data_IF_766126244047
#
_entry.id   IF_766126244047
#
_cell.length_a   1.000
_cell.length_b   1.000
_cell.length_c   1.000
_cell.angle_alpha   90.00
_cell.angle_beta   90.00
_cell.angle_gamma   90.00
#
_symmetry.space_group_name_H-M   'P 1'
#
loop_
_entity.id
_entity.type
_entity.pdbx_description
1 polymer ?
#
# COMPACT_ATOMS: atom_id res chain seq x y z
N UNK A 1 10.46 -5.95 15.20
CA UNK A 1 10.38 -7.04 14.95
C UNK A 1 9.37 -7.90 15.94
N UNK A 2 10.24 -7.49 16.98
CA UNK A 2 9.64 -8.09 18.44
C UNK A 2 7.74 -7.81 18.65
N UNK A 3 7.33 -6.64 17.76
CA UNK A 3 5.84 -6.72 17.88
C UNK A 3 5.23 -7.37 16.98
N UNK A 4 5.61 -7.76 15.73
CA UNK A 4 5.26 -8.78 14.65
C UNK A 4 4.84 -10.32 15.37
N UNK A 5 6.50 -10.41 16.31
CA UNK A 5 5.91 -12.27 16.73
C UNK A 5 5.41 -12.23 18.29
N UNK A 6 5.03 -11.20 18.24
CA UNK A 6 4.01 -10.65 19.54
C UNK A 6 2.72 -11.27 18.93
N UNK A 7 2.31 -10.09 17.85
CA UNK A 7 0.94 -10.09 16.90
C UNK A 7 0.78 -11.87 16.53
N UNK A 8 1.92 -12.22 15.98
CA UNK A 8 2.10 -14.17 15.27
C UNK A 8 1.43 -14.94 16.39
N UNK A 9 2.10 -14.73 17.75
CA UNK A 9 2.04 -16.01 18.58
C UNK A 9 0.56 -15.48 19.16
N UNK A 10 -0.06 -14.40 19.49
CA UNK A 10 -1.54 -13.61 19.73
C UNK A 10 -2.25 -14.30 19.01
N UNK A 11 -2.72 -13.95 17.88
CA UNK A 11 -3.31 -14.47 16.68
C UNK A 11 -3.58 -15.96 16.56
N UNK A 12 -2.57 -16.90 17.06
CA UNK A 12 -2.36 -18.58 16.85
C UNK A 12 -2.87 -18.92 18.05
N UNK A 13 -2.67 -18.09 19.64
CA UNK A 13 -3.19 -18.41 20.84
C UNK A 13 -4.99 -18.42 20.70
N UNK A 14 -5.60 -17.18 19.80
CA UNK A 14 -6.73 -16.84 19.91
C UNK A 14 -8.05 -18.11 18.62
N UNK A 15 -6.79 -19.05 18.22
CA UNK A 15 -6.75 -19.86 17.31
C UNK A 15 -7.17 -19.22 15.55
N UNK A 16 -6.57 -18.72 15.60
CA UNK A 16 -6.21 -17.98 13.88
C UNK A 16 -5.53 -19.20 13.54
N UNK A 17 -5.93 -19.89 12.11
CA UNK A 17 -5.09 -20.81 11.45
C UNK A 17 -4.07 -20.33 10.61
N UNK A 18 -3.42 -19.11 10.42
CA UNK A 18 -3.11 -18.42 9.38
C UNK A 18 -2.64 -16.88 10.14
N UNK A 19 -1.88 -16.27 9.60
CA UNK A 19 -1.70 -14.68 9.72
C UNK A 19 -0.68 -14.17 8.43
N UNK A 20 -0.72 -13.25 7.55
CA UNK A 20 -0.98 -12.78 6.41
C UNK A 20 0.22 -11.68 7.22
N UNK A 21 1.40 -11.10 6.59
CA UNK A 21 2.39 -10.22 6.81
C UNK A 21 2.71 -9.70 5.60
N UNK A 22 2.39 -8.18 5.41
CA UNK A 22 2.52 -7.10 4.30
C UNK A 22 3.41 -6.73 4.33
N UNK A 23 4.54 -6.89 3.57
CA UNK A 23 5.94 -5.83 3.57
C UNK A 23 5.97 -4.60 2.53
N UNK A 24 6.22 -3.41 2.18
CA UNK A 24 6.35 -2.80 1.80
C UNK A 24 7.88 -2.85 0.99
N UNK A 25 8.31 -3.05 -0.10
CA UNK A 25 9.57 -3.24 -0.56
C UNK A 25 10.69 -2.34 -0.43
N UNK A 26 9.71 -0.85 -0.11
CA UNK A 26 11.01 0.11 0.33
C UNK A 26 11.31 0.43 1.80
N UNK A 27 11.49 -0.62 2.80
CA UNK A 27 11.58 -0.77 4.01
C UNK A 27 12.24 -2.06 4.60
N UNK A 28 11.83 -3.58 3.28
CA UNK A 28 12.86 -4.44 3.34
C UNK A 28 12.18 -5.52 2.58
N UNK A 29 13.17 -6.76 2.51
CA UNK A 29 13.08 -8.00 1.67
C UNK A 29 11.82 -8.77 2.54
N UNK A 30 10.80 -9.15 1.94
CA UNK A 30 9.40 -10.33 2.52
C UNK A 30 10.53 -11.44 2.71
N UNK A 31 11.85 -11.98 2.37
CA UNK A 31 12.50 -13.12 2.05
C UNK A 31 13.33 -13.52 3.54
N UNK A 32 13.89 -11.84 3.60
CA UNK A 32 14.68 -11.54 4.70
C UNK A 32 14.08 -11.38 5.93
N UNK A 33 12.87 -11.17 5.80
CA UNK A 33 12.05 -11.12 6.80
C UNK A 33 11.32 -12.60 7.41
N UNK A 34 11.31 -13.75 6.03
CA UNK A 34 10.81 -15.03 6.56
C UNK A 34 11.61 -15.72 7.22
N UNK A 35 12.61 -15.33 6.70
CA UNK A 35 14.08 -16.23 7.15
C UNK A 35 14.69 -15.94 8.84
N UNK A 36 14.60 -14.53 8.99
CA UNK A 36 14.68 -13.86 10.34
C UNK A 36 13.43 -14.76 11.32
N UNK A 37 12.09 -14.43 10.59
CA UNK A 37 10.78 -15.29 11.63
C UNK A 37 10.80 -16.60 11.45
N UNK A 38 11.34 -17.15 10.96
CA UNK A 38 11.92 -18.57 10.69
C UNK A 38 12.71 -19.27 11.84
N UNK A 39 14.10 -18.22 11.85
CA UNK A 39 15.13 -18.65 13.18
C UNK A 39 14.34 -18.10 14.74
N UNK A 40 13.21 -17.24 14.74
CA UNK A 40 13.13 -16.59 15.65
C UNK A 40 11.99 -17.81 16.60
N UNK A 41 11.15 -17.89 16.07
CA UNK A 41 10.10 -18.80 16.38
C UNK A 41 10.00 -19.76 16.04
N UNK A 42 11.48 -21.13 15.67
CA UNK A 42 11.51 -22.09 15.28
C UNK A 42 11.10 -23.03 16.67
N UNK A 43 11.03 -22.71 17.34
CA UNK A 43 10.89 -23.67 19.14
C UNK A 43 9.59 -23.25 19.45
N UNK A 44 8.63 -22.52 18.37
CA UNK A 44 6.84 -22.07 18.56
C UNK A 44 5.92 -22.64 17.92
N UNK A 45 5.03 -23.54 17.86
CA UNK A 45 3.42 -24.03 16.99
C UNK A 45 2.96 -22.78 16.56
N UNK A 46 3.80 -22.17 15.11
CA UNK A 46 3.74 -21.17 14.68
C UNK A 46 3.23 -21.55 12.88
N UNK A 47 3.69 -23.12 12.68
CA UNK A 47 3.65 -23.39 11.13
C UNK A 47 4.40 -22.83 10.33
N UNK A 48 4.47 -23.41 9.13
CA UNK A 48 5.06 -22.89 7.97
C UNK A 48 5.28 -21.21 7.91
N UNK A 49 6.45 -20.53 7.54
CA UNK A 49 6.89 -19.80 7.40
C UNK A 49 7.28 -19.59 5.50
N UNK A 50 6.44 -19.05 5.02
CA UNK A 50 6.26 -18.61 3.75
C UNK A 50 6.42 -17.62 2.91
N UNK A 51 7.05 -17.06 1.83
CA UNK A 51 7.17 -15.61 1.65
C UNK A 51 6.71 -15.65 -0.14
N UNK A 52 6.26 -14.59 -0.55
CA UNK A 52 6.43 -14.14 -1.87
C UNK A 52 6.42 -13.25 -1.97
N UNK A 53 7.33 -12.59 -3.50
CA UNK A 53 7.18 -11.53 -3.67
C UNK A 53 6.80 -11.55 -4.78
N UNK A 54 5.64 -10.24 -5.29
CA UNK A 54 4.88 -10.06 -6.14
C UNK A 54 5.53 -9.48 -7.39
N UNK A 55 6.24 -8.33 -6.95
CA UNK A 55 7.24 -7.63 -8.40
C UNK A 55 6.38 -7.16 -9.55
N UNK A 56 6.67 -7.53 -10.68
CA UNK A 56 6.12 -6.86 -12.14
C UNK A 56 4.49 -7.24 -11.82
N UNK A 57 3.79 -7.76 -11.34
CA UNK A 57 2.46 -8.40 -11.96
C UNK A 57 2.07 -7.31 -11.06
N UNK A 58 2.09 -6.05 -10.17
CA UNK A 58 1.31 -5.33 -9.74
C UNK A 58 1.10 -4.06 -10.78
N UNK A 59 2.05 -4.51 -11.53
CA UNK A 59 2.23 -2.98 -12.82
C UNK A 59 1.69 -3.55 -13.98
N UNK A 60 0.79 -4.64 -14.37
CA UNK A 60 -0.26 -5.27 -15.23
C UNK A 60 -1.20 -5.75 -15.30
N UNK A 61 -1.68 -6.02 -15.74
CA UNK A 61 -3.09 -6.65 -15.81
C UNK A 61 -4.28 -5.59 -16.41
N UNK A 62 -5.59 -5.82 -16.68
CA UNK A 62 -6.62 -4.94 -17.38
C UNK A 62 -6.67 -4.11 -15.59
N UNK A 63 -6.95 -2.42 -16.35
CA UNK A 63 -7.44 -1.76 -15.38
C UNK A 63 -8.65 -1.92 -15.01
N UNK A 64 -9.31 -1.25 -13.85
CA UNK A 64 -9.99 -1.77 -13.00
C UNK A 64 -11.05 -1.06 -13.61
N UNK A 65 -12.94 -0.72 -13.01
CA UNK A 65 -13.87 0.14 -13.74
C UNK A 65 -12.79 1.57 -12.87
N UNK A 66 -12.50 1.23 -12.00
CA UNK A 66 -12.69 2.75 -10.69
C UNK A 66 -11.23 3.55 -11.78
N UNK A 67 -10.66 2.67 -12.48
CA UNK A 67 -9.00 3.42 -13.22
C UNK A 67 -9.23 3.91 -14.32
N UNK A 68 -10.54 3.25 -14.55
CA UNK A 68 -10.87 3.49 -16.19
C UNK A 68 -11.65 4.88 -16.47
N UNK A 69 -12.90 5.39 -15.21
CA UNK A 69 -12.92 5.69 -15.16
C UNK A 69 -12.46 7.55 -14.65
N UNK A 70 -11.16 7.04 -13.55
CA UNK A 70 -10.34 8.16 -13.27
C UNK A 70 -9.62 8.62 -14.69
N UNK A 71 -9.01 7.54 -15.43
CA UNK A 71 -7.98 8.06 -16.35
C UNK A 71 -9.11 8.85 -17.39
N UNK A 72 -10.57 8.82 -17.93
CA UNK A 72 -11.13 9.63 -18.36
C UNK A 72 -11.13 10.48 -18.10
N UNK A 73 -12.03 10.81 -16.98
CA UNK A 73 -11.71 12.09 -16.37
C UNK A 73 -10.49 12.99 -15.93
N UNK A 74 -9.46 12.16 -15.44
CA UNK A 74 -8.33 13.07 -15.71
C UNK A 74 -7.77 13.68 -16.71
N UNK A 75 -8.23 12.81 -18.34
CA UNK A 75 -7.80 13.11 -19.70
C UNK A 75 -8.40 14.41 -20.33
N UNK A 76 -9.89 14.20 -19.78
CA UNK A 76 -11.02 15.58 -20.39
C UNK A 76 -10.86 16.61 -19.74
N UNK A 77 -10.41 16.63 -18.25
CA UNK A 77 -9.83 17.68 -17.70
C UNK A 77 -8.54 18.46 -17.79
N UNK A 78 -7.78 17.58 -18.35
CA UNK A 78 -6.55 17.85 -18.85
C UNK A 78 -6.93 18.82 -19.96
N UNK A 79 -7.50 17.96 -20.79
CA UNK A 79 -7.32 19.07 -22.32
C UNK A 79 -8.14 20.44 -21.90
N UNK A 80 -9.28 20.07 -21.39
CA UNK A 80 -10.23 21.76 -21.19
C UNK A 80 -9.29 22.51 -20.55
N UNK A 81 -8.72 22.04 -19.43
CA UNK A 81 -7.83 23.36 -18.81
C UNK A 81 -6.34 23.69 -19.78
N UNK A 82 -5.59 22.81 -20.44
CA UNK A 82 -4.85 23.11 -21.53
C UNK A 82 -5.71 24.08 -22.86
N UNK A 83 -6.63 23.73 -23.21
CA UNK A 83 -7.59 24.69 -23.87
C UNK A 83 -7.93 26.20 -23.43
N UNK A 84 -8.22 26.20 -22.02
CA UNK A 84 -8.31 27.50 -21.59
C UNK A 84 -7.01 28.47 -21.20
N UNK A 85 -5.58 28.16 -21.31
CA UNK A 85 -4.78 28.49 -21.79
C UNK A 85 -3.64 28.54 -20.13
N UNK A 86 -4.38 27.11 -19.90
CA UNK A 86 -3.55 27.11 -19.00
C UNK A 86 -2.43 26.25 -18.31
N UNK A 87 -1.18 26.25 -18.13
CA UNK A 87 0.16 25.89 -18.15
C UNK A 87 1.15 25.37 -16.69
N UNK A 88 1.83 24.67 -17.02
CA UNK A 88 2.66 24.21 -15.69
C UNK A 88 1.41 23.59 -14.80
N UNK A 89 0.44 23.18 -14.76
CA UNK A 89 0.10 22.31 -14.12
C UNK A 89 0.04 20.68 -13.85
N UNK A 90 -0.38 19.91 -12.80
CA UNK A 90 -1.09 18.82 -12.91
C UNK A 90 -2.42 18.75 -12.71
N UNK A 91 -3.05 17.42 -13.46
CA UNK A 91 -4.28 17.23 -12.56
C UNK A 91 -3.91 15.85 -11.80
N UNK A 92 -4.99 16.35 -10.45
CA UNK A 92 -5.07 15.70 -9.04
C UNK A 92 -6.88 15.18 -9.05
N UNK A 93 -6.38 14.52 -8.21
CA UNK A 93 -8.28 13.70 -6.95
C UNK A 93 -8.23 14.54 -5.80
N UNK A 94 -8.56 15.56 -5.21
CA UNK A 94 -8.91 15.73 -3.75
C UNK A 94 -10.14 15.88 -3.77
N UNK A 95 -10.45 14.91 -2.38
CA UNK A 95 -11.80 15.67 -1.54
C UNK A 95 -13.04 15.62 -2.48
N UNK A 96 -12.80 14.00 -3.38
CA UNK A 96 -13.71 13.35 -4.37
C UNK A 96 -13.96 14.27 -5.86
N UNK A 97 -12.81 15.29 -5.85
CA UNK A 97 -13.18 16.07 -6.84
C UNK A 97 -11.57 15.73 -8.37
N UNK A 98 -12.07 16.17 -9.58
CA UNK A 98 -10.46 16.39 -10.01
C UNK A 98 -10.35 17.97 -10.14
N UNK A 99 -9.25 18.12 -9.93
CA UNK A 99 -8.34 19.68 -9.75
C UNK A 99 -7.29 19.54 -10.56
N UNK A 100 -6.92 20.52 -10.30
CA UNK A 100 -5.58 21.65 -11.31
C UNK A 100 -4.78 22.05 -10.30
N UNK A 101 -3.52 21.42 -9.91
CA UNK A 101 -2.44 21.96 -9.30
C UNK A 101 -1.38 22.55 -9.92
N UNK A 102 -0.53 23.45 -9.52
CA UNK A 102 0.76 23.84 -10.01
C UNK A 102 1.92 22.90 -9.74
N UNK A 103 2.70 22.71 -10.52
CA UNK A 103 2.84 21.18 -10.89
C UNK A 103 4.85 21.34 -9.81
N UNK A 104 4.99 22.18 -9.54
CA UNK A 104 5.70 22.06 -8.40
C UNK A 104 5.35 21.38 -7.43
N UNK A 105 4.08 21.34 -6.46
CA UNK A 105 3.51 20.54 -5.46
C UNK A 105 3.97 19.00 -5.48
N UNK A 106 3.89 18.39 -6.69
CA UNK A 106 4.65 17.28 -7.23
C UNK A 106 5.84 17.09 -6.58
N UNK A 107 6.49 18.09 -6.17
CA UNK A 107 7.86 17.27 -5.42
C UNK A 107 8.09 17.71 -4.29
N UNK A 108 9.14 17.31 -3.59
CA UNK A 108 9.47 18.17 -2.00
C UNK A 108 8.82 17.90 -1.22
N UNK A 109 7.60 16.71 -1.24
CA UNK A 109 7.02 17.14 0.33
C UNK A 109 6.79 15.12 0.11
N UNK A 110 7.18 14.52 1.37
CA UNK A 110 6.99 13.78 1.53
C UNK A 110 5.23 13.33 1.97
N UNK A 111 4.97 12.74 1.26
CA UNK A 111 3.17 11.59 1.84
C UNK A 111 3.04 11.08 2.81
N UNK A 112 2.63 11.75 3.73
CA UNK A 112 2.09 10.88 5.03
C UNK A 112 1.19 10.23 4.93
N UNK A 113 1.34 8.18 5.16
CA UNK A 113 -0.30 7.52 4.89
C UNK A 113 -1.34 8.08 6.15
N UNK A 114 -2.48 7.19 5.53
CA UNK A 114 -2.96 7.35 6.49
C UNK A 114 -3.34 6.90 7.95
N UNK A 115 -2.84 7.51 9.31
CA UNK A 115 -2.42 6.74 10.46
C UNK A 115 -3.78 6.18 11.30
N UNK A 116 -4.78 6.82 10.72
CA UNK A 116 -6.02 6.26 11.41
C UNK A 116 -6.29 4.88 10.81
N UNK A 117 -6.30 4.92 9.56
CA UNK A 117 -6.35 3.34 8.52
C UNK A 117 -5.76 2.63 9.35
N UNK A 118 -4.02 2.81 9.42
CA UNK A 118 -2.49 2.32 9.79
C UNK A 118 -3.55 1.35 11.18
N UNK A 119 -4.14 2.42 12.55
CA UNK A 119 -4.22 1.86 13.63
C UNK A 119 -5.82 1.41 13.75
N UNK A 120 -6.90 1.63 12.71
CA UNK A 120 -7.80 0.17 12.29
C UNK A 120 -7.44 -1.24 11.99
N UNK A 121 -6.60 -0.89 10.80
CA UNK A 121 -5.55 -2.51 10.43
C UNK A 121 -5.32 -2.96 11.83
N UNK A 122 -4.64 -2.11 12.24
CA UNK A 122 -4.44 -2.77 13.75
C UNK A 122 -4.67 -3.73 14.69
N UNK A 123 -6.16 -2.93 14.99
CA UNK A 123 -7.26 -3.44 15.80
C UNK A 123 -7.84 -4.94 14.96
N UNK A 124 -8.08 -4.57 13.83
CA UNK A 124 -8.66 -5.71 13.18
C UNK A 124 -8.05 -7.22 13.07
N UNK A 125 -6.72 -6.62 12.85
CA UNK A 125 -5.44 -8.10 12.46
C UNK A 125 -5.68 -8.66 13.84
N UNK A 126 -6.26 -8.75 14.53
CA UNK A 126 -6.51 -9.57 15.89
C UNK A 126 -7.29 -10.50 15.85
#
# INVERSE_FOLDING_TARGET
LHIVEEKILKAKSMGKGFAIIVVAEGVASAKELAEILTERLKDKDVGEIKYQVLGYIQRGGSPTAYDRIMASKFGVFAVEKYVAGEKNFMVAFENGSVVSKPLEVSFGKIRVPNIKEYEINNILSL
#
